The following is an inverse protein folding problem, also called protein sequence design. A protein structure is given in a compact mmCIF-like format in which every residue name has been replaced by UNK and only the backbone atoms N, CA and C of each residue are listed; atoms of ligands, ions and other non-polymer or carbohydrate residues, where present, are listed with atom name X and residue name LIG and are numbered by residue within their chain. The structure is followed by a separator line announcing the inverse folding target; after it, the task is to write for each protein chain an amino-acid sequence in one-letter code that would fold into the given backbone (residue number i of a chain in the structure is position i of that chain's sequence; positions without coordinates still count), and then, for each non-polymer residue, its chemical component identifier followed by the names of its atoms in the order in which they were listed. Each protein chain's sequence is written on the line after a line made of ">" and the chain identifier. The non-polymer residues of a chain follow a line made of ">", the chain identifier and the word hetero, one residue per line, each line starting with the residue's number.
data_IF_739213533045
#
_entry.id   IF_739213533045
#
_cell.length_a   1.000
_cell.length_b   1.000
_cell.length_c   1.000
_cell.angle_alpha   90.00
_cell.angle_beta   90.00
_cell.angle_gamma   90.00
#
_symmetry.space_group_name_H-M   'P 1'
#
loop_
_entity.id
_entity.type
_entity.pdbx_description
1 polymer ?
#
# COMPACT_ATOMS: atom_id res chain seq x y z
N UNK A 1 6.21 -10.73 23.55
CA UNK A 1 6.76 -10.54 22.38
C UNK A 1 5.82 -10.15 21.30
N UNK A 2 6.01 -9.71 20.41
CA UNK A 2 4.77 -8.84 19.36
C UNK A 2 3.99 -10.41 18.99
N UNK A 3 5.10 -11.52 18.53
CA UNK A 3 4.65 -12.62 17.75
C UNK A 3 3.67 -13.53 18.33
N UNK A 4 4.00 -13.26 19.85
CA UNK A 4 2.87 -14.33 20.88
C UNK A 4 1.89 -13.28 20.86
N UNK A 5 1.78 -12.01 21.05
CA UNK A 5 0.62 -11.49 20.66
C UNK A 5 -0.39 -11.62 19.47
N UNK A 6 0.15 -11.40 18.60
CA UNK A 6 -0.25 -11.52 17.11
C UNK A 6 -0.85 -13.17 17.06
N UNK A 7 -0.27 -14.33 17.33
CA UNK A 7 -0.73 -15.78 17.92
C UNK A 7 -2.11 -15.78 18.38
N UNK A 8 -2.23 -15.47 19.86
CA UNK A 8 -2.88 -15.04 20.59
C UNK A 8 -4.45 -14.38 20.02
N UNK A 9 -4.19 -13.22 19.20
CA UNK A 9 -5.10 -12.67 18.56
C UNK A 9 -5.53 -13.53 17.68
N UNK A 10 -4.75 -14.14 16.89
CA UNK A 10 -5.65 -14.74 15.55
C UNK A 10 -5.99 -16.21 16.14
N UNK A 11 -6.06 -16.69 17.26
CA UNK A 11 -6.01 -17.74 17.55
C UNK A 11 -7.55 -17.69 18.47
N UNK A 12 -7.80 -16.64 18.93
CA UNK A 12 -9.29 -15.77 19.20
C UNK A 12 -10.35 -15.30 17.86
N UNK A 13 -9.59 -14.93 16.66
CA UNK A 13 -10.39 -14.78 15.76
C UNK A 13 -11.58 -15.81 15.00
N UNK A 14 -12.59 -15.19 14.83
CA UNK A 14 -13.48 -16.06 13.72
C UNK A 14 -12.83 -16.01 12.44
N UNK A 15 -13.40 -16.55 11.27
CA UNK A 15 -13.06 -16.88 9.74
C UNK A 15 -13.59 -15.70 9.08
N UNK A 16 -14.39 -15.25 9.44
CA UNK A 16 -14.96 -13.56 9.05
C UNK A 16 -14.24 -12.57 9.71
N UNK A 17 -13.85 -12.36 11.06
CA UNK A 17 -12.64 -11.65 11.42
C UNK A 17 -11.54 -12.10 10.96
N UNK A 18 -10.79 -12.85 10.52
CA UNK A 18 -9.73 -12.88 10.11
C UNK A 18 -9.92 -12.59 8.54
N UNK A 19 -10.28 -13.19 7.92
CA UNK A 19 -10.89 -12.35 6.51
C UNK A 19 -10.94 -11.10 6.59
N UNK A 20 -11.65 -10.73 7.40
CA UNK A 20 -12.05 -8.85 7.21
C UNK A 20 -10.24 -7.90 7.73
N UNK A 21 -9.75 -8.72 8.22
CA UNK A 21 -8.24 -8.03 8.74
C UNK A 21 -7.72 -7.91 7.45
N UNK A 22 -7.52 -8.81 6.72
CA UNK A 22 -6.87 -8.77 5.07
C UNK A 22 -7.39 -7.34 4.04
N UNK A 23 -8.38 -6.66 5.07
CA UNK A 23 -8.91 -5.64 3.69
C UNK A 23 -8.71 -4.48 4.35
N UNK A 24 -7.60 -3.61 3.80
CA UNK A 24 -7.75 -2.25 3.54
C UNK A 24 -9.01 -1.64 2.73
N UNK A 25 -9.61 -1.12 3.11
CA UNK A 25 -10.88 -0.77 2.14
C UNK A 25 -10.96 0.61 1.61
N UNK A 26 -11.12 1.38 0.72
CA UNK A 26 -11.75 2.73 0.67
C UNK A 26 -12.39 2.99 1.49
N UNK A 27 -12.48 3.93 2.01
CA UNK A 27 -13.45 4.65 3.19
C UNK A 27 -14.46 4.80 2.13
N UNK A 28 -15.87 4.56 2.80
CA UNK A 28 -16.96 4.59 1.99
C UNK A 28 -17.87 6.29 2.39
N UNK A 29 -18.22 6.78 1.37
CA UNK A 29 -18.91 8.41 2.39
C UNK A 29 -20.05 7.90 3.02
N UNK A 30 -20.89 7.46 3.21
CA UNK A 30 -21.54 7.00 4.32
C UNK A 30 -21.18 5.44 5.31
N UNK A 31 -21.69 5.34 6.64
CA UNK A 31 -21.77 4.18 7.05
C UNK A 31 -20.45 3.93 7.50
N UNK A 32 -18.90 4.62 7.76
CA UNK A 32 -18.06 3.55 7.69
C UNK A 32 -17.63 3.15 8.94
N UNK A 33 -17.83 3.69 10.19
CA UNK A 33 -18.08 3.24 11.15
C UNK A 33 -18.43 1.60 11.38
N UNK A 34 -19.88 1.44 10.81
CA UNK A 34 -21.05 0.23 11.18
C UNK A 34 -20.24 -0.75 9.84
N UNK A 35 -19.19 0.00 8.97
CA UNK A 35 -19.03 -1.34 7.82
C UNK A 35 -17.21 -1.90 8.42
N UNK A 36 -16.84 -1.20 9.65
CA UNK A 36 -16.02 -1.69 9.69
C UNK A 36 -16.72 -2.82 10.57
N UNK A 37 -17.43 -2.55 11.51
CA UNK A 37 -18.10 -4.05 12.44
C UNK A 37 -18.62 -5.16 11.35
N UNK A 38 -19.25 -4.64 10.36
CA UNK A 38 -20.27 -5.82 9.77
C UNK A 38 -18.89 -6.59 9.50
N UNK A 39 -18.30 -5.43 8.61
CA UNK A 39 -16.76 -6.51 7.82
C UNK A 39 -15.88 -6.97 8.51
N UNK A 40 -15.68 -6.75 9.58
CA UNK A 40 -14.47 -6.61 10.49
C UNK A 40 -12.87 -6.35 10.07
N UNK A 41 -13.01 -5.01 9.25
CA UNK A 41 -11.94 -4.64 8.10
C UNK A 41 -10.81 -4.43 8.77
N UNK A 42 -10.13 -4.32 8.07
CA UNK A 42 -8.25 -4.27 8.27
C UNK A 42 -8.27 -2.69 9.06
N UNK A 43 -8.31 -2.63 8.07
CA UNK A 43 -8.04 -0.97 8.01
C UNK A 43 -8.51 0.24 6.71
N UNK A 44 -9.16 1.40 6.81
CA UNK A 44 -9.48 1.89 6.08
C UNK A 44 -8.62 2.55 4.87
N UNK A 45 -7.94 3.31 3.62
CA UNK A 45 -7.23 4.13 2.61
C UNK A 45 -8.31 5.13 2.82
N UNK A 46 -7.79 6.59 2.75
CA UNK A 46 -8.97 7.58 3.09
C UNK A 46 -8.28 8.20 1.66
N UNK A 47 -8.83 9.06 1.22
CA UNK A 47 -9.16 9.70 0.10
C UNK A 47 -8.98 11.47 -0.15
N UNK A 48 -9.20 12.24 -0.99
CA UNK A 48 -9.18 13.89 -0.77
C UNK A 48 -10.28 14.06 -0.49
N UNK A 49 -11.31 13.30 -0.90
CA UNK A 49 -13.19 13.87 -0.62
C UNK A 49 -13.36 13.56 0.88
N UNK A 50 -12.24 12.81 1.63
CA UNK A 50 -12.51 12.21 3.65
C UNK A 50 -11.97 13.74 4.14
N UNK A 51 -11.13 14.55 3.57
CA UNK A 51 -10.61 15.68 4.32
C UNK A 51 -11.17 17.44 3.64
N UNK A 52 -11.46 17.34 2.17
CA UNK A 52 -11.82 18.21 1.56
C UNK A 52 -12.67 18.98 2.36
N UNK A 53 -12.46 20.05 2.88
CA UNK A 53 -13.27 21.51 3.67
C UNK A 53 -13.56 21.27 4.93
N UNK A 54 -12.76 19.70 5.17
CA UNK A 54 -13.02 19.59 6.99
C UNK A 54 -12.15 20.07 7.93
N UNK A 55 -11.96 20.78 8.88
CA UNK A 55 -11.66 20.69 10.51
C UNK A 55 -10.63 19.78 10.62
N UNK A 56 -9.36 20.18 11.40
CA UNK A 56 -8.24 18.57 11.75
C UNK A 56 -9.72 17.68 13.17
N UNK A 57 -10.41 18.88 13.86
CA UNK A 57 -11.30 18.29 14.65
C UNK A 57 -12.00 16.97 14.02
N UNK A 58 -13.23 17.51 12.92
CA UNK A 58 -14.04 16.93 12.19
C UNK A 58 -13.24 15.50 11.25
N UNK A 59 -11.98 15.95 10.86
CA UNK A 59 -11.10 14.36 10.47
C UNK A 59 -11.10 13.51 11.56
N UNK A 60 -10.59 13.81 12.56
CA UNK A 60 -9.82 13.32 13.87
C UNK A 60 -10.98 12.55 14.26
N UNK A 61 -12.14 13.36 14.22
CA UNK A 61 -13.25 12.65 14.87
C UNK A 61 -14.12 11.41 14.26
N UNK A 62 -14.23 11.43 12.65
CA UNK A 62 -14.31 10.52 11.82
C UNK A 62 -13.56 9.59 12.32
N UNK A 63 -11.99 9.73 11.93
CA UNK A 63 -11.08 8.68 12.33
C UNK A 63 -11.62 7.80 13.64
N UNK A 64 -11.66 8.20 14.52
CA UNK A 64 -11.99 7.51 15.87
C UNK A 64 -12.80 7.08 16.20
N UNK A 65 -14.14 7.92 15.32
CA UNK A 65 -15.09 6.41 15.13
C UNK A 65 -15.18 5.68 14.22
N UNK A 66 -14.36 5.44 13.55
CA UNK A 66 -14.09 4.05 12.61
C UNK A 66 -13.00 3.36 14.16
N UNK A 67 -12.26 3.62 14.50
CA UNK A 67 -11.48 3.11 15.60
C UNK A 67 -12.29 2.34 16.91
N UNK A 68 -12.96 3.41 17.33
CA UNK A 68 -14.31 2.84 18.40
C UNK A 68 -15.03 1.35 17.17
N UNK A 69 -14.98 1.52 16.58
CA UNK A 69 -16.03 0.53 16.17
C UNK A 69 -15.53 -0.68 15.83
N UNK A 70 -14.01 -0.82 15.53
CA UNK A 70 -13.01 -2.16 15.66
C UNK A 70 -12.94 -2.50 16.93
N UNK A 71 -12.90 -4.50 16.51
CA UNK A 71 -12.48 -5.18 17.47
C UNK A 71 -10.97 -5.03 17.89
N UNK A 72 -10.04 -4.84 16.70
CA UNK A 72 -8.83 -4.38 16.23
C UNK A 72 -8.44 -3.52 16.23
N UNK A 73 -6.94 -2.46 16.23
CA UNK A 73 -7.08 -1.31 15.79
C UNK A 73 -6.86 -1.51 14.63
N UNK A 74 -7.25 -0.55 13.99
CA UNK A 74 -7.12 -0.28 12.43
C UNK A 74 -6.13 0.37 12.04
N UNK A 75 -5.59 -0.12 10.89
CA UNK A 75 -4.71 0.77 9.75
C UNK A 75 -5.13 1.52 9.02
N UNK A 76 -5.33 3.18 9.01
CA UNK A 76 -5.70 4.41 8.42
C UNK A 76 -4.66 4.72 8.09
N UNK A 77 -4.62 4.50 6.41
CA UNK A 77 -3.94 4.75 5.19
C UNK A 77 -4.32 5.96 4.67
N UNK A 78 -3.27 6.44 3.72
CA UNK A 78 -3.39 7.86 3.01
C UNK A 78 -2.25 8.09 1.96
N UNK A 79 -2.56 8.52 1.15
CA UNK A 79 -1.00 8.91 -0.03
C UNK A 79 -1.06 9.88 0.00
N UNK A 80 -0.22 10.39 0.98
CA UNK A 80 0.31 11.65 1.13
C UNK A 80 1.99 11.97 0.38
N UNK A 81 2.23 11.80 -0.52
CA UNK A 81 3.42 11.46 -1.13
C UNK A 81 4.64 12.72 -1.60
N UNK A 82 3.53 13.91 -1.49
CA UNK A 82 3.98 15.28 -1.95
C UNK A 82 3.76 15.47 -3.47
N UNK A 83 3.86 16.43 -3.93
CA UNK A 83 3.77 16.86 -5.59
C UNK A 83 2.31 16.44 -5.91
N UNK A 84 2.19 15.72 -6.86
CA UNK A 84 0.77 15.79 -7.55
C UNK A 84 -0.31 14.86 -7.06
N UNK A 85 0.41 14.21 -5.91
CA UNK A 85 -0.32 13.26 -4.99
C UNK A 85 -0.23 13.45 -3.58
N UNK A 86 -1.09 14.60 -3.28
CA UNK A 86 -1.67 14.63 -1.73
C UNK A 86 -3.28 14.63 -1.57
N UNK A 87 -3.52 14.36 -0.73
CA UNK A 87 -4.99 14.22 0.45
C UNK A 87 -5.15 15.12 1.31
N UNK A 88 -4.10 15.33 1.90
CA UNK A 88 -4.45 15.63 3.29
C UNK A 88 -4.28 17.17 3.16
N UNK A 89 -2.97 17.37 2.53
CA UNK A 89 -2.07 18.97 2.58
C UNK A 89 -2.98 19.62 1.62
N UNK A 90 -3.69 19.28 1.02
CA UNK A 90 -4.27 20.24 -0.08
C UNK A 90 -5.46 20.76 0.23
N UNK A 91 -6.01 20.71 1.72
CA UNK A 91 -7.03 21.45 2.49
C UNK A 91 -6.55 22.28 3.20
N UNK A 92 -6.27 23.08 3.18
CA UNK A 92 -5.95 24.77 3.85
C UNK A 92 -6.10 24.71 5.35
N UNK A 93 -7.31 24.08 5.87
CA UNK A 93 -7.65 24.16 7.30
C UNK A 93 -6.67 22.76 8.03
N UNK A 94 -5.96 22.14 7.35
CA UNK A 94 -5.21 21.16 7.62
C UNK A 94 -3.26 21.51 7.29
N UNK A 95 -3.45 22.12 6.42
CA UNK A 95 -2.12 22.67 6.09
C UNK A 95 -2.02 23.78 5.16
N UNK A 96 -1.06 24.93 5.46
CA UNK A 96 -0.67 26.24 4.80
C UNK A 96 -1.05 25.80 3.25
N UNK A 97 0.15 24.89 2.79
CA UNK A 97 0.09 24.52 1.69
C UNK A 97 0.58 23.21 1.28
N UNK A 98 -0.26 22.37 0.53
CA UNK A 98 0.58 21.10 0.32
C UNK A 98 1.99 21.17 0.41
N UNK A 99 1.87 19.76 0.68
CA UNK A 99 3.59 18.76 0.48
C UNK A 99 4.25 19.01 -0.88
N UNK A 100 5.50 19.31 -1.53
CA UNK A 100 5.96 19.49 -2.58
C UNK A 100 6.46 18.06 -2.64
N UNK A 101 6.85 17.93 -3.99
CA UNK A 101 7.43 16.28 -4.49
C UNK A 101 8.84 16.45 -4.20
N UNK A 102 9.40 14.79 -4.43
CA UNK A 102 10.80 14.69 -3.74
C UNK A 102 11.83 15.35 -4.40
N UNK A 103 11.22 15.68 -5.59
CA UNK A 103 12.44 16.22 -6.54
C UNK A 103 12.35 17.82 -6.25
N UNK A 104 11.52 18.45 -6.03
CA UNK A 104 11.63 19.86 -5.78
C UNK A 104 12.12 19.90 -4.35
N UNK A 105 11.78 19.33 -3.07
CA UNK A 105 12.45 18.91 -1.87
C UNK A 105 13.80 19.14 -1.89
N UNK A 106 14.43 17.76 -2.52
CA UNK A 106 16.33 17.85 -3.08
C UNK A 106 16.56 18.95 -3.81
N UNK A 107 16.03 19.34 -4.70
CA UNK A 107 16.70 20.55 -5.46
C UNK A 107 17.10 21.26 -4.34
N UNK A 108 15.55 21.82 -3.46
CA UNK A 108 15.86 23.13 -2.58
C UNK A 108 16.66 22.78 -1.19
N UNK A 109 16.90 21.49 -1.27
CA UNK A 109 18.14 21.15 0.32
C UNK A 109 18.49 19.83 0.52
N UNK A 110 18.59 18.91 -0.77
CA UNK A 110 18.85 17.87 -0.48
C UNK A 110 18.18 16.37 0.42
N UNK A 111 19.50 15.79 1.09
CA UNK A 111 18.72 14.80 2.27
C UNK A 111 18.11 15.64 3.27
N UNK A 112 18.92 16.41 3.68
CA UNK A 112 17.94 17.38 5.13
C UNK A 112 16.64 17.76 4.81
N UNK A 113 16.43 18.24 3.74
CA UNK A 113 14.43 18.82 3.06
C UNK A 113 14.07 17.71 3.05
N UNK A 114 14.47 16.46 2.35
CA UNK A 114 13.67 15.30 2.16
C UNK A 114 13.29 14.46 3.85
N UNK A 115 14.55 14.83 4.60
CA UNK A 115 14.10 13.91 6.34
C UNK A 115 13.00 14.73 6.63
N UNK A 116 13.06 16.15 6.78
CA UNK A 116 12.56 17.38 7.50
C UNK A 116 10.86 17.13 7.49
N UNK A 117 10.74 17.43 5.75
CA UNK A 117 9.84 16.90 5.04
C UNK A 117 8.99 15.79 5.21
N UNK A 118 9.63 15.06 5.69
CA UNK A 118 8.90 13.50 6.18
C UNK A 118 8.39 13.29 7.30
N UNK A 119 9.32 13.75 8.35
CA UNK A 119 8.70 14.18 9.61
C UNK A 119 7.87 15.27 9.85
N UNK A 120 7.46 16.24 9.15
CA UNK A 120 6.41 17.45 8.98
C UNK A 120 5.55 16.26 8.57
N UNK A 121 5.35 15.65 7.88
CA UNK A 121 4.26 14.58 6.69
C UNK A 121 3.83 14.28 8.15
N UNK A 122 4.81 13.11 8.82
CA UNK A 122 4.35 12.04 10.07
C UNK A 122 3.57 12.69 10.59
N UNK A 123 4.15 13.94 11.56
CA UNK A 123 3.48 14.63 12.62
C UNK A 123 2.12 15.19 11.92
N UNK A 124 1.87 15.64 10.76
CA UNK A 124 0.71 15.97 10.27
C UNK A 124 -0.23 14.73 10.65
N UNK A 125 -0.24 13.78 9.72
CA UNK A 125 -0.98 12.54 9.68
C UNK A 125 -1.22 12.06 11.00
N UNK A 126 -0.32 11.33 11.60
CA UNK A 126 -0.47 11.05 12.92
C UNK A 126 -1.37 12.01 13.84
N UNK A 127 -1.45 13.20 13.78
CA UNK A 127 -2.60 14.13 14.72
C UNK A 127 -3.75 14.18 14.27
N UNK A 128 -3.78 13.28 13.06
CA UNK A 128 -4.97 13.14 12.13
C UNK A 128 -5.58 11.51 12.99
N UNK A 129 -4.96 11.14 13.50
CA UNK A 129 -5.08 9.48 13.58
C UNK A 129 -4.96 8.69 12.62
N UNK A 130 -4.12 8.95 11.68
CA UNK A 130 -3.77 8.03 10.79
C UNK A 130 -2.36 8.07 11.22
N UNK A 131 -2.16 6.52 10.63
CA UNK A 131 -0.79 5.69 11.43
C UNK A 131 0.08 4.87 9.74
N UNK A 132 -0.54 4.84 8.54
CA UNK A 132 0.07 4.63 7.35
C UNK A 132 0.03 5.56 6.49
N UNK A 133 1.33 5.36 5.94
CA UNK A 133 1.55 6.07 4.74
C UNK A 133 1.64 5.40 3.65
N UNK A 134 0.92 5.14 2.66
CA UNK A 134 1.47 4.36 0.63
C UNK A 134 2.24 5.24 0.27
N UNK A 135 3.63 5.23 1.03
CA UNK A 135 4.92 5.63 0.59
C UNK A 135 6.19 5.52 1.14
N UNK A 136 7.41 5.26 0.70
CA UNK A 136 7.89 6.27 -0.54
C UNK A 136 7.38 5.76 -1.67
N UNK A 137 7.53 6.49 -3.30
CA UNK A 137 7.12 5.44 -4.07
C UNK A 137 8.57 5.37 -4.80
N UNK A 138 8.97 4.10 -4.73
CA UNK A 138 10.08 3.64 -5.25
C UNK A 138 10.56 3.57 -6.99
N UNK A 139 9.33 3.98 -7.88
CA UNK A 139 9.94 3.80 -8.80
C UNK A 139 11.24 4.51 -9.35
N UNK A 140 11.64 3.89 -10.09
CA UNK A 140 13.00 4.69 -11.04
C UNK A 140 12.39 5.24 -12.33
N UNK A 141 12.38 6.26 -12.61
CA UNK A 141 12.65 7.11 -13.97
C UNK A 141 13.12 8.41 -13.84
N UNK A 142 13.70 8.77 -14.86
CA UNK A 142 14.82 9.75 -14.84
C UNK A 142 14.22 10.44 -16.75
N UNK A 143 12.61 9.84 -17.17
CA UNK A 143 12.03 10.73 -18.35
C UNK A 143 10.93 11.49 -18.28
N UNK A 144 10.91 12.80 -18.01
CA UNK A 144 9.61 13.17 -17.77
C UNK A 144 8.39 13.23 -18.26
N UNK A 145 8.35 12.07 -19.59
CA UNK A 145 7.60 11.45 -20.76
C UNK A 145 7.07 10.42 -20.11
N UNK A 146 7.64 9.96 -18.62
CA UNK A 146 6.89 8.79 -17.89
C UNK A 146 6.06 8.70 -16.84
N UNK A 147 4.60 8.00 -17.25
CA UNK A 147 3.52 8.50 -16.47
C UNK A 147 3.84 8.54 -15.36
N UNK A 148 5.24 7.69 -14.46
CA UNK A 148 5.56 7.76 -13.24
C UNK A 148 6.18 9.33 -12.55
N UNK A 149 7.27 9.27 -13.35
CA UNK A 149 8.36 10.43 -13.29
C UNK A 149 7.65 11.31 -12.19
N UNK A 150 6.94 12.36 -12.18
CA UNK A 150 6.09 13.35 -11.42
C UNK A 150 6.01 12.67 -10.16
N UNK A 151 5.81 11.31 -10.17
CA UNK A 151 5.89 10.90 -8.60
C UNK A 151 7.08 10.39 -7.84
N UNK A 152 8.04 10.09 -8.92
CA UNK A 152 9.46 9.24 -8.55
C UNK A 152 10.45 10.62 -8.18
N UNK A 153 11.74 10.27 -7.47
CA UNK A 153 12.57 10.46 -7.27
C UNK A 153 13.07 11.34 -8.45
N UNK A 154 13.52 11.24 -9.57
CA UNK A 154 13.46 11.40 -11.17
C UNK A 154 15.17 11.37 -11.19
N UNK A 155 15.70 10.53 -10.11
CA UNK A 155 17.10 10.12 -10.72
C UNK A 155 17.59 8.60 -10.81
N UNK A 156 18.96 8.58 -10.78
CA UNK A 156 19.04 6.71 -11.26
C UNK A 156 18.32 6.00 -10.16
N UNK A 157 18.83 4.97 -10.50
CA UNK A 157 18.47 3.64 -9.55
C UNK A 157 19.26 4.05 -7.72
N UNK A 158 20.58 4.35 -7.91
CA UNK A 158 21.25 4.31 -6.63
C UNK A 158 20.80 5.54 -5.53
N UNK A 159 20.40 6.43 -6.52
CA UNK A 159 19.81 7.79 -5.36
C UNK A 159 18.62 7.60 -5.57
N UNK A 160 17.59 7.17 -5.96
CA UNK A 160 16.49 6.37 -5.96
C UNK A 160 16.36 5.84 -4.38
N UNK A 161 17.34 4.61 -4.58
CA UNK A 161 17.83 3.94 -3.10
C UNK A 161 17.78 4.50 -2.20
N UNK A 162 19.14 5.62 -2.27
CA UNK A 162 19.06 6.44 -1.13
C UNK A 162 18.17 7.05 -0.37
N UNK A 163 17.24 7.92 -1.26
CA UNK A 163 15.75 8.53 -1.47
C UNK A 163 15.11 7.69 -0.25
N UNK A 164 14.43 6.09 -0.75
CA UNK A 164 13.71 5.42 -0.17
C UNK A 164 14.47 5.11 1.01
N UNK A 165 15.20 4.95 1.57
CA UNK A 165 16.15 4.21 2.74
C UNK A 165 15.76 5.57 3.72
N UNK A 166 16.18 6.83 2.67
CA UNK A 166 15.90 8.09 4.09
C UNK A 166 14.51 8.42 4.88
N UNK A 167 13.54 7.81 3.65
CA UNK A 167 12.47 7.91 3.84
C UNK A 167 11.50 7.23 4.86
N UNK A 168 12.27 5.87 4.23
CA UNK A 168 11.62 4.85 5.25
C UNK A 168 12.32 4.77 7.01
N UNK A 169 13.58 5.01 7.04
CA UNK A 169 14.28 5.27 8.30
C UNK A 169 13.33 6.35 8.96
N UNK A 170 13.54 7.50 8.57
CA UNK A 170 12.85 8.57 8.88
C UNK A 170 10.91 8.62 9.35
N UNK A 171 10.08 7.79 8.15
CA UNK A 171 9.05 7.26 8.68
C UNK A 171 9.05 5.89 9.93
N UNK A 172 9.95 4.98 10.43
CA UNK A 172 9.99 4.26 11.58
C UNK A 172 10.79 5.54 12.52
N UNK A 173 11.16 5.93 12.24
CA UNK A 173 12.25 7.00 13.46
C UNK A 173 10.61 7.49 14.36
N UNK A 174 9.62 8.22 13.51
CA UNK A 174 8.71 8.45 13.76
C UNK A 174 7.15 7.74 13.81
N UNK A 175 7.52 6.40 14.11
CA UNK A 175 6.89 5.84 14.61
C UNK A 175 5.70 5.49 13.93
N UNK A 176 5.55 5.52 12.24
CA UNK A 176 4.60 5.99 11.30
C UNK A 176 4.65 4.07 10.42
N UNK A 177 3.59 4.09 9.64
CA UNK A 177 3.77 2.66 8.63
C UNK A 177 4.10 3.39 7.42
N UNK A 178 5.10 2.42 6.68
CA UNK A 178 5.44 2.49 5.58
C UNK A 178 5.04 1.62 4.44
N UNK A 179 4.66 1.84 3.02
CA UNK A 179 4.87 1.32 2.08
C UNK A 179 5.85 1.56 0.94
N UNK A 180 6.42 1.10 0.73
CA UNK A 180 7.26 0.70 -0.77
C UNK A 180 6.35 0.28 -2.37
N UNK A 181 6.56 1.36 -3.16
CA UNK A 181 5.45 1.03 -4.27
C UNK A 181 6.28 1.70 -5.59
N UNK A 182 5.96 1.25 -6.54
CA UNK A 182 4.71 0.30 -6.58
C UNK A 182 5.87 -1.20 -7.22
N UNK A 183 5.67 -2.17 -6.25
CA UNK A 183 6.24 -3.13 -6.93
C UNK A 183 6.45 -4.07 -8.46
N UNK A 184 6.68 -4.47 -9.14
CA UNK A 184 8.09 -4.80 -9.37
C UNK A 184 8.76 -3.37 -9.26
N UNK A 185 8.71 -2.31 -10.48
CA UNK A 185 8.81 -1.45 -11.10
C UNK A 185 8.06 -1.18 -12.35
N UNK A 186 7.26 0.42 -11.77
CA UNK A 186 6.59 0.86 -13.32
C UNK A 186 7.38 1.03 -14.62
N UNK A 187 8.45 1.94 -14.54
CA UNK A 187 9.74 2.08 -15.44
C UNK A 187 8.59 3.07 -16.41
N UNK A 188 8.70 2.94 -18.03
CA UNK A 188 8.41 3.53 -18.81
C UNK A 188 6.95 2.72 -18.92
N UNK A 189 6.05 2.48 -18.09
CA UNK A 189 4.50 1.61 -18.37
C UNK A 189 3.77 2.68 -18.61
N UNK A 190 2.95 2.71 -19.34
CA UNK A 190 1.42 2.92 -18.79
C UNK A 190 0.27 2.92 -17.72
N UNK A 191 0.16 4.15 -17.33
CA UNK A 191 -1.17 3.83 -16.16
C UNK A 191 -2.28 2.71 -16.20
N UNK A 192 -1.74 1.69 -15.19
CA UNK A 192 -3.12 0.37 -14.91
C UNK A 192 -4.19 0.98 -14.38
N UNK A 193 -4.73 1.96 -14.00
CA UNK A 193 -6.00 2.55 -13.84
C UNK A 193 -6.84 3.02 -15.18
N UNK A 194 -5.97 2.93 -16.14
CA UNK A 194 -6.78 3.52 -17.18
C UNK A 194 -6.94 2.16 -18.64
N UNK A 195 -6.29 0.57 -18.12
CA UNK A 195 -5.97 -0.51 -18.67
C UNK A 195 -4.73 -1.30 -18.67
N UNK A 196 -4.67 -2.37 -19.32
CA UNK A 196 -3.27 -3.37 -19.07
C UNK A 196 -2.30 -2.59 -19.26
N UNK A 197 -0.98 -2.48 -18.63
CA UNK A 197 0.33 -2.48 -19.00
C UNK A 197 0.91 -3.39 -18.79
N UNK A 198 1.37 -3.58 -20.00
CA UNK A 198 2.55 -4.56 -20.29
C UNK A 198 3.60 -4.74 -20.59
N UNK A 199 4.84 -4.67 -19.17
CA UNK A 199 5.86 -4.43 -19.36
C UNK A 199 6.92 -5.84 -20.25
N UNK A 200 7.46 -5.36 -20.82
CA UNK A 200 8.65 -6.41 -21.79
C UNK A 200 10.11 -6.26 -21.59
N UNK A 201 10.46 -5.51 -20.32
CA UNK A 201 11.68 -5.55 -20.04
C UNK A 201 12.32 -6.94 -19.74
N UNK A 202 13.76 -6.81 -19.78
CA UNK A 202 13.94 -7.97 -19.39
C UNK A 202 14.84 -8.29 -17.57
N UNK A 203 14.60 -9.32 -17.31
CA UNK A 203 15.33 -9.42 -15.53
C UNK A 203 16.17 -8.63 -15.27
N UNK A 204 16.99 -8.41 -15.87
CA UNK A 204 18.48 -7.88 -15.55
C UNK A 204 18.27 -6.61 -15.67
N UNK A 205 17.02 -5.77 -16.20
CA UNK A 205 16.81 -4.56 -16.26
C UNK A 205 16.25 -4.14 -14.84
N UNK A 206 15.51 -5.15 -14.47
CA UNK A 206 14.94 -4.97 -12.48
C UNK A 206 16.02 -5.37 -11.49
N UNK A 207 16.63 -6.06 -11.66
CA UNK A 207 17.33 -6.74 -10.81
C UNK A 207 18.80 -5.16 -10.71
N UNK A 208 19.08 -4.53 -12.09
CA UNK A 208 20.10 -3.83 -11.98
C UNK A 208 19.48 -2.50 -11.86
N UNK A 209 18.43 -1.94 -11.65
CA UNK A 209 17.56 -0.47 -11.37
C UNK A 209 16.36 -0.60 -10.59
N UNK A 210 15.38 -1.50 -11.01
CA UNK A 210 13.87 -1.37 -10.14
C UNK A 210 14.15 -1.76 -8.80
N UNK A 211 15.30 -3.06 -8.83
CA UNK A 211 15.30 -3.68 -7.04
C UNK A 211 16.18 -2.82 -6.29
N UNK A 212 16.55 -2.10 -6.50
CA UNK A 212 18.00 -1.54 -6.15
C UNK A 212 16.85 -0.52 -5.07
N UNK A 213 15.65 0.37 -5.22
CA UNK A 213 15.15 1.26 -4.31
C UNK A 213 14.45 0.12 -3.47
N UNK A 214 13.85 -0.74 -3.84
CA UNK A 214 13.10 -1.67 -3.33
C UNK A 214 13.86 -2.36 -2.11
N UNK A 215 14.94 -2.97 -2.34
CA UNK A 215 16.03 -3.56 -1.55
C UNK A 215 16.21 -2.43 -0.35
N UNK A 216 16.21 -1.53 -0.80
CA UNK A 216 17.03 -0.67 0.19
C UNK A 216 16.28 -0.09 0.84
N UNK A 217 14.56 -0.21 0.56
CA UNK A 217 13.52 -0.05 1.28
C UNK A 217 13.43 -1.11 2.83
N UNK A 218 13.38 -2.02 1.87
CA UNK A 218 13.64 -3.85 2.62
C UNK A 218 14.48 -3.44 3.81
N UNK A 219 15.63 -3.37 3.53
CA UNK A 219 16.83 -3.36 3.96
C UNK A 219 16.86 -2.35 5.80
N UNK A 220 16.19 -0.93 4.86
CA UNK A 220 15.66 -0.14 6.00
C UNK A 220 14.84 -0.33 7.41
N UNK A 221 13.63 -1.34 6.55
CA UNK A 221 13.04 -2.00 7.87
C UNK A 221 11.26 -1.13 7.58
N UNK A 222 10.90 -1.38 5.92
CA UNK A 222 9.70 -0.41 5.31
C UNK A 222 8.87 -2.12 6.10
N UNK A 223 7.62 -1.52 6.50
CA UNK A 223 6.45 -1.93 7.12
C UNK A 223 5.36 -3.12 5.92
N UNK A 224 5.18 -2.61 4.24
CA UNK A 224 4.62 -2.96 3.92
C UNK A 224 5.43 -2.81 2.34
N UNK A 225 5.07 -3.76 0.98
CA UNK A 225 4.95 -3.62 -0.20
C UNK A 225 3.53 -3.57 -1.19
N UNK A 226 3.56 -2.61 -1.34
CA UNK A 226 2.04 -2.71 -2.62
C UNK A 226 2.74 -2.83 -3.69
N UNK A 227 2.28 -3.95 -4.75
CA UNK A 227 2.66 -5.27 -5.85
C UNK A 227 1.36 -4.28 -6.36
N UNK A 228 2.08 -4.10 -7.94
CA UNK A 228 1.48 -2.96 -9.05
C UNK A 228 0.75 -4.10 -10.04
N UNK A 229 -0.58 -3.74 -10.60
CA UNK A 229 -1.14 -3.98 -11.69
C UNK A 229 -0.41 -4.37 -13.22
N UNK A 230 0.74 -4.26 -13.49
CA UNK A 230 1.40 -4.00 -14.97
C UNK A 230 1.60 -5.92 -14.86
N UNK A 231 1.26 -6.13 -16.23
CA UNK A 231 2.12 -7.66 -16.60
C UNK A 231 3.51 -7.53 -16.71
N UNK A 232 4.45 -8.17 -16.41
CA UNK A 232 5.76 -8.14 -16.36
C UNK A 232 6.50 -9.21 -17.15
N UNK A 233 6.35 -9.45 -18.37
CA UNK A 233 6.44 -10.73 -18.93
C UNK A 233 8.18 -11.54 -18.33
N UNK A 234 8.87 -10.89 -18.44
CA UNK A 234 10.14 -11.77 -17.68
C UNK A 234 9.87 -12.85 -16.47
N UNK A 235 8.67 -12.54 -15.94
CA UNK A 235 8.51 -12.59 -14.38
C UNK A 235 7.20 -13.27 -14.57
N UNK A 236 6.39 -13.00 -15.11
CA UNK A 236 5.11 -13.83 -15.73
C UNK A 236 4.07 -12.94 -16.77
N UNK A 237 3.64 -13.43 -17.90
CA UNK A 237 3.34 -13.11 -19.22
C UNK A 237 1.94 -13.17 -19.05
N UNK A 238 0.68 -14.07 -18.50
CA UNK A 238 -0.32 -14.39 -17.87
C UNK A 238 -1.19 -13.89 -17.35
N UNK A 239 -0.72 -12.87 -16.24
CA UNK A 239 -1.25 -12.20 -15.33
C UNK A 239 -0.50 -10.98 -14.24
N UNK A 240 -0.90 -9.86 -14.23
CA UNK A 240 -0.51 -8.99 -13.76
C UNK A 240 0.13 -9.20 -12.59
N UNK A 241 1.37 -8.40 -12.12
CA UNK A 241 2.21 -8.84 -10.92
C UNK A 241 1.68 -8.86 -9.54
N UNK A 242 0.22 -8.17 -9.49
CA UNK A 242 -0.63 -8.43 -8.07
C UNK A 242 -1.67 -9.63 -8.22
N UNK A 243 -1.54 -10.28 -8.82
CA UNK A 243 -2.26 -11.68 -9.12
C UNK A 243 -1.23 -12.84 -9.22
N UNK A 244 -0.21 -12.63 -9.29
CA UNK A 244 1.29 -13.62 -9.88
C UNK A 244 1.66 -14.12 -8.60
N UNK A 245 1.56 -15.23 -8.17
CA UNK A 245 2.91 -16.34 -7.53
C UNK A 245 4.01 -16.26 -7.91
N UNK A 246 4.52 -16.06 -9.36
CA UNK A 246 5.92 -15.51 -9.52
C UNK A 246 6.50 -14.11 -8.66
N UNK A 247 5.95 -13.69 -9.36
CA UNK A 247 5.84 -12.17 -8.48
C UNK A 247 6.34 -12.00 -7.39
N UNK A 248 5.24 -12.56 -6.35
CA UNK A 248 5.33 -12.53 -4.77
C UNK A 248 6.65 -13.30 -4.79
N UNK A 249 7.18 -14.73 -5.38
CA UNK A 249 8.28 -15.19 -4.89
C UNK A 249 9.57 -14.61 -4.89
N UNK A 250 9.61 -13.92 -6.02
CA UNK A 250 11.07 -12.68 -6.18
C UNK A 250 10.70 -11.97 -5.54
N UNK A 251 9.67 -11.11 -4.42
CA UNK A 251 9.71 -10.25 -3.52
C UNK A 251 9.75 -10.94 -2.09
N UNK A 252 9.35 -12.16 -1.96
CA UNK A 252 9.70 -13.28 -0.94
C UNK A 252 11.01 -13.31 -0.58
N UNK A 253 11.40 -14.35 -1.77
CA UNK A 253 12.33 -15.27 -1.67
C UNK A 253 13.97 -14.55 -2.22
N UNK A 254 13.59 -13.51 -3.06
CA UNK A 254 15.13 -13.23 -3.67
C UNK A 254 15.46 -11.68 -3.11
N UNK A 255 14.35 -11.08 -2.81
CA UNK A 255 14.36 -9.59 -2.16
C UNK A 255 14.40 -9.71 -0.65
N UNK A 256 13.96 -11.06 0.34
CA UNK A 256 13.90 -11.22 1.25
C UNK A 256 12.49 -10.57 2.13
N UNK A 257 12.37 -10.16 1.64
CA UNK A 257 10.93 -9.31 2.08
C UNK A 257 10.14 -10.31 3.23
N UNK A 258 9.72 -9.69 4.21
CA UNK A 258 9.20 -10.48 5.16
C UNK A 258 7.93 -9.67 5.74
N UNK A 259 7.85 -8.44 5.38
CA UNK A 259 6.77 -7.71 5.86
C UNK A 259 5.60 -8.22 5.32
N UNK A 260 4.26 -7.04 5.26
CA UNK A 260 3.49 -7.02 4.35
C UNK A 260 3.17 -6.71 3.37
N UNK A 261 2.70 -7.71 2.21
CA UNK A 261 2.33 -7.72 0.50
C UNK A 261 0.69 -7.07 0.79
N UNK A 262 0.82 -5.94 -0.02
CA UNK A 262 0.00 -5.93 -0.25
C UNK A 262 -0.41 -5.35 -1.58
N UNK A 263 -2.42 -5.40 -2.41
CA UNK A 263 -2.39 -5.02 -3.71
C UNK A 263 -2.61 -3.87 -3.84
N UNK A 264 -2.59 -3.12 -5.28
CA UNK A 264 -2.59 -1.42 -5.18
C UNK A 264 -4.14 -2.17 -6.04
N UNK A 265 -5.40 -0.96 -6.11
CA UNK A 265 -6.77 -0.77 -5.85
C UNK A 265 -7.07 -2.22 -7.09
N UNK A 266 -8.25 -3.08 -6.23
CA UNK A 266 -8.56 -3.97 -7.13
C UNK A 266 -9.59 -3.76 -8.31
N UNK A 267 -9.90 -2.32 -7.79
CA UNK A 267 -11.01 -1.82 -8.73
C UNK A 267 -10.39 -1.42 -10.31
N UNK A 268 -9.11 -1.44 -9.96
CA UNK A 268 -7.96 -1.15 -11.33
C UNK A 268 -8.52 -1.81 -12.56
N UNK A 269 -8.36 -0.94 -13.78
CA UNK A 269 -8.73 -1.74 -15.54
C UNK A 269 -7.80 -2.53 -15.09
N UNK A 270 -6.67 -2.01 -14.83
CA UNK A 270 -5.39 -3.34 -15.23
C UNK A 270 -5.64 -4.46 -14.62
N UNK A 271 -6.14 -4.75 -13.49
CA UNK A 271 -6.50 -5.89 -12.75
C UNK A 271 -7.56 -6.83 -13.56
N UNK A 272 -8.86 -6.08 -13.06
CA UNK A 272 -10.54 -6.17 -13.46
C UNK A 272 -10.47 -7.14 -14.79
N UNK A 273 -10.00 -7.26 -15.95
CA UNK A 273 -10.04 -7.28 -17.13
C UNK A 273 -9.45 -8.91 -16.83
N UNK A 274 -8.60 -9.68 -15.93
CA UNK A 274 -8.53 -10.60 -15.61
C UNK A 274 -9.32 -11.59 -14.61
N UNK A 275 -10.49 -10.87 -14.16
CA UNK A 275 -11.12 -11.85 -13.79
C UNK A 275 -12.64 -10.99 -13.49
N UNK A 276 -13.57 -10.82 -12.40
CA UNK A 276 -14.64 -10.63 -11.77
C UNK A 276 -14.36 -10.06 -10.92
N UNK A 277 -14.87 -8.94 -10.06
CA UNK A 277 -14.60 -8.43 -9.47
C UNK A 277 -14.40 -9.49 -7.60
N UNK A 278 -15.37 -10.54 -7.70
CA UNK A 278 -15.19 -11.71 -6.35
C UNK A 278 -14.06 -12.65 -6.56
N UNK A 279 -13.95 -12.87 -7.89
CA UNK A 279 -12.83 -13.84 -8.13
C UNK A 279 -11.08 -13.01 -8.18
N UNK A 280 -11.03 -11.99 -8.69
CA UNK A 280 -10.02 -11.30 -8.33
C UNK A 280 -8.97 -11.19 -7.21
N UNK A 281 -9.70 -10.68 -5.90
CA UNK A 281 -9.42 -10.74 -3.96
C UNK A 281 -9.49 -12.55 -3.99
N UNK A 282 -9.65 -13.67 -4.45
CA UNK A 282 -9.43 -14.86 -3.82
C UNK A 282 -8.24 -14.99 -4.90
N UNK A 283 -8.01 -14.76 -6.34
CA UNK A 283 -6.46 -14.98 -7.10
C UNK A 283 -5.51 -13.53 -6.33
N UNK A 284 -5.90 -12.89 -5.68
CA UNK A 284 -4.86 -12.16 -5.24
C UNK A 284 -4.38 -12.41 -3.46
N UNK A 285 -5.21 -13.11 -3.10
CA UNK A 285 -4.56 -13.85 -1.62
C UNK A 285 -4.08 -15.11 -1.87
N UNK A 286 -4.38 -15.92 -2.69
CA UNK A 286 -3.78 -17.15 -3.75
C UNK A 286 -2.05 -16.81 -4.01
N UNK A 287 -1.99 -15.95 -4.84
CA UNK A 287 -1.08 -15.08 -5.27
C UNK A 287 0.24 -14.67 -4.31
N UNK A 288 -0.40 -14.72 -2.93
CA UNK A 288 0.49 -14.46 -2.55
C UNK A 288 0.16 -12.63 -0.86
N UNK A 289 -0.94 -12.47 -1.78
CA UNK A 289 -0.88 -11.03 -0.66
C UNK A 289 -1.34 -11.40 0.79
N UNK A 290 -0.94 -10.40 1.52
CA UNK A 290 -1.55 -10.50 3.31
C UNK A 290 -2.57 -9.50 3.05
N UNK A 291 -2.57 -8.42 2.08
CA UNK A 291 -3.67 -7.57 2.33
C UNK A 291 -3.77 -7.15 1.06
N UNK A 292 -5.51 -6.75 0.62
CA UNK A 292 -5.93 -6.47 -0.45
C UNK A 292 -6.27 -4.57 -0.57
N UNK A 293 -5.84 -3.95 -0.84
CA UNK A 293 -6.28 -2.78 -1.08
C UNK A 293 -7.96 -2.79 -2.01
N UNK A 294 -9.16 -2.23 -1.40
CA UNK A 294 -9.99 -2.60 -1.90
C UNK A 294 -11.24 -1.73 -1.90
N UNK A 295 -11.77 -1.15 -3.20
CA UNK A 295 -12.99 -0.53 -3.28
C UNK A 295 -14.12 -1.39 -2.98
N UNK A 296 -14.28 -2.23 -3.82
CA UNK A 296 -15.73 -2.99 -4.01
C UNK A 296 -16.03 -4.21 -2.86
N UNK A 297 -15.33 -3.71 -1.65
CA UNK A 297 -14.98 -4.79 -0.35
C UNK A 297 -16.34 -5.35 -0.27
N UNK A 298 -17.57 -4.82 -0.15
CA UNK A 298 -18.59 -5.67 0.33
C UNK A 298 -19.00 -7.12 -1.03
N UNK A 299 -18.33 -6.80 -1.92
CA UNK A 299 -18.62 -8.01 -2.55
C UNK A 299 -17.22 -9.44 -2.50
N UNK A 300 -16.28 -8.27 -2.31
CA UNK A 300 -14.67 -9.33 -2.46
C UNK A 300 -14.70 -10.06 -0.84
N UNK A 301 -14.78 -9.55 0.02
CA UNK A 301 -14.81 -10.33 1.65
C UNK A 301 -15.77 -11.34 1.64
N UNK A 302 -16.83 -11.22 1.44
CA UNK A 302 -17.61 -12.48 1.23
C UNK A 302 -17.28 -13.52 0.01
N UNK A 303 -16.34 -12.88 -0.89
CA UNK A 303 -16.08 -13.52 -1.76
C UNK A 303 -14.76 -15.05 -1.29
N UNK A 304 -14.08 -14.36 -0.44
CA UNK A 304 -12.43 -14.72 0.31
C UNK A 304 -13.31 -15.64 1.31
N UNK A 305 -14.06 -15.27 2.31
CA UNK A 305 -14.69 -16.36 3.19
C UNK A 305 -15.66 -17.39 2.30
N UNK A 306 -15.91 -17.27 1.26
CA UNK A 306 -16.51 -18.40 0.66
C UNK A 306 -15.05 -19.25 0.43
N UNK A 307 -14.58 -18.62 -0.38
CA UNK A 307 -13.12 -19.28 -0.51
C UNK A 307 -12.33 -20.43 0.28
N UNK A 308 -12.92 -19.75 1.61
CA UNK A 308 -11.83 -20.32 3.07
C UNK A 308 -12.88 -21.54 3.15
N UNK A 309 -13.75 -21.25 3.03
CA UNK A 309 -15.45 -22.32 3.46
C UNK A 309 -14.89 -23.80 2.58
N UNK A 310 -14.97 -23.16 0.76
CA UNK A 310 -14.62 -24.30 0.16
C UNK A 310 -13.63 -25.22 -0.21
N UNK A 311 -12.75 -24.77 1.10
CA UNK A 311 -10.76 -24.94 0.44
C UNK A 311 -10.42 -24.37 -0.31
N UNK A 312 -10.42 -23.50 -1.24
CA UNK A 312 -10.15 -22.87 -2.46
C UNK A 312 -8.98 -22.08 -2.06
N UNK A 313 -9.27 -21.58 -0.65
CA UNK A 313 -8.08 -20.90 -0.02
C UNK A 313 -7.75 -21.71 1.53
N UNK A 314 -6.66 -21.84 1.69
CA UNK A 314 -6.42 -23.26 2.82
C UNK A 314 -6.30 -22.08 3.88
N UNK A 315 -7.04 -22.64 5.42
CA UNK A 315 -6.75 -22.05 6.33
C UNK A 315 -5.22 -21.54 7.11
N UNK A 316 -4.25 -22.26 6.28
CA UNK A 316 -3.05 -21.93 6.86
C UNK A 316 -2.63 -20.60 5.67
N UNK A 317 -2.68 -20.77 4.51
CA UNK A 317 -2.77 -19.58 3.82
C UNK A 317 -2.92 -18.05 4.55
N UNK A 318 -4.41 -18.37 4.96
CA UNK A 318 -5.23 -16.72 5.76
C UNK A 318 -4.45 -16.84 6.99
N UNK A 319 -4.22 -17.70 7.88
CA UNK A 319 -3.44 -17.47 9.02
C UNK A 319 -1.90 -16.89 9.18
N UNK A 320 -1.66 -17.41 7.96
CA UNK A 320 -0.13 -16.85 7.60
C UNK A 320 -0.26 -15.12 7.29
N UNK A 321 -1.04 -14.61 6.18
CA UNK A 321 -1.86 -13.35 5.77
C UNK A 321 -2.11 -12.65 7.22
N UNK A 322 -2.83 -13.47 7.88
CA UNK A 322 -3.26 -12.51 8.94
C UNK A 322 -2.17 -12.29 9.96
N UNK A 323 -1.29 -13.32 10.08
CA UNK A 323 0.21 -13.41 11.23
C UNK A 323 1.04 -11.70 11.08
N UNK A 324 1.18 -11.95 9.12
CA UNK A 324 1.83 -10.87 8.91
C UNK A 324 0.88 -9.15 9.17
N UNK A 325 -0.10 -9.32 8.89
CA UNK A 325 -1.13 -8.20 9.53
C UNK A 325 -0.58 -7.85 11.12
N UNK A 326 -0.32 -8.40 11.46
CA UNK A 326 -0.72 -8.20 13.10
C UNK A 326 1.11 -8.48 13.80
N UNK A 327 2.18 -8.38 13.28
CA UNK A 327 3.24 -8.28 13.21
C UNK A 327 3.92 -6.90 13.45
#
# INVERSE_FOLDING_TARGET
>A
PVEQRAEELLAGMTLEEKVGQMFIARCPETDAASKVTQYHLGGYILFARDFTGKTKEEVTAAIQSYQNAAKVPLLIGVDEEGGTVNRVSKNTNLRKTPFASSQELYTAGGWDMIQSDTQEKCQLLQSLGINLNFAPVCDVSQDPQDFIYARSFGQDAEQTAEYVRTVVQTISQEQMGSVLKHFPGYGNNSDTHTGIAYDERPIEGFVNSDFLPFQAGIDAGADMVLVAHNVVSCMDDQVPASISLPVHNILRNELGFDGVIITDDLVMEGVRQFAGDAEIAVRAVQAGNDMLCCTDFEVQVPAVIKAVETGEITEERLNESVSYTHL
#
